data_IF_186273447165
#
_entry.id   IF_186273447165
#
_cell.length_a   1.000
_cell.length_b   1.000
_cell.length_c   1.000
_cell.angle_alpha   90.00
_cell.angle_beta   90.00
_cell.angle_gamma   90.00
#
_symmetry.space_group_name_H-M   'P 1'
#
loop_
_entity.id
_entity.type
_entity.pdbx_description
1 polymer ?
#
# COMPACT_ATOMS: atom_id res chain seq x y z
N UNK A 1 6.76 1.49 -39.60
CA UNK A 1 6.86 1.37 -38.21
C UNK A 1 6.16 0.11 -37.93
N UNK A 2 7.19 -0.91 -37.26
CA UNK A 2 6.71 -1.93 -36.49
C UNK A 2 6.30 -1.83 -35.19
N UNK A 3 5.40 -1.70 -34.39
CA UNK A 3 5.29 -1.97 -33.15
C UNK A 3 5.66 -2.70 -32.50
N UNK A 4 6.88 -3.13 -31.60
CA UNK A 4 7.59 -4.38 -30.85
C UNK A 4 6.48 -4.92 -30.21
N UNK A 5 6.33 -6.49 -30.53
CA UNK A 5 4.92 -6.74 -30.01
C UNK A 5 5.80 -7.66 -28.53
N UNK A 6 5.61 -7.03 -27.45
CA UNK A 6 6.33 -7.34 -25.95
C UNK A 6 5.47 -9.30 -25.82
N UNK A 7 6.39 -9.77 -25.64
CA UNK A 7 6.63 -11.04 -25.79
C UNK A 7 6.00 -11.78 -24.19
N UNK A 8 4.95 -12.66 -24.46
CA UNK A 8 3.90 -13.14 -23.39
C UNK A 8 4.83 -13.93 -21.99
N UNK A 9 5.69 -13.90 -22.40
CA UNK A 9 6.87 -14.38 -21.08
C UNK A 9 7.70 -13.28 -20.56
N UNK A 10 7.36 -11.63 -21.21
CA UNK A 10 8.19 -10.62 -20.59
C UNK A 10 6.72 -9.93 -19.49
N UNK A 11 5.51 -9.95 -19.81
CA UNK A 11 4.13 -10.08 -18.81
C UNK A 11 3.87 -11.13 -17.83
N UNK A 12 4.36 -12.13 -17.69
CA UNK A 12 4.69 -13.49 -17.02
C UNK A 12 5.87 -13.12 -16.17
N UNK A 13 7.11 -12.46 -16.32
CA UNK A 13 8.22 -12.44 -15.98
C UNK A 13 7.54 -11.51 -14.78
N UNK A 14 7.04 -10.25 -14.68
CA UNK A 14 6.85 -9.37 -13.51
C UNK A 14 5.72 -9.94 -12.40
N UNK A 15 4.75 -10.57 -12.36
CA UNK A 15 4.15 -11.57 -11.63
C UNK A 15 5.28 -12.31 -10.69
N UNK A 16 5.55 -13.08 -11.78
CA UNK A 16 6.27 -14.36 -10.86
C UNK A 16 7.63 -13.50 -10.08
N UNK A 17 7.74 -11.99 -10.45
CA UNK A 17 9.07 -11.55 -9.81
C UNK A 17 8.34 -10.76 -8.73
N UNK A 18 7.29 -10.59 -8.45
CA UNK A 18 6.80 -9.49 -7.84
C UNK A 18 6.43 -10.97 -6.34
N UNK A 19 5.84 -12.74 -6.93
CA UNK A 19 5.80 -13.26 -6.17
C UNK A 19 6.54 -14.19 -5.33
N UNK A 20 8.03 -14.25 -6.50
CA UNK A 20 8.97 -14.53 -5.48
C UNK A 20 10.16 -13.25 -4.81
N UNK A 21 10.15 -12.50 -5.68
CA UNK A 21 10.49 -10.75 -4.45
C UNK A 21 9.64 -11.45 -2.79
N UNK A 22 8.60 -11.79 -3.52
CA UNK A 22 7.81 -11.68 -1.78
C UNK A 22 7.91 -12.64 -0.94
N UNK A 23 8.42 -13.90 -1.35
CA UNK A 23 9.12 -14.81 -0.17
C UNK A 23 10.57 -14.75 0.00
N UNK A 24 11.07 -13.39 -0.32
CA UNK A 24 12.92 -13.32 0.44
C UNK A 24 12.05 -12.07 1.29
N UNK A 25 13.05 -12.24 2.58
CA UNK A 25 13.26 -11.35 3.52
C UNK A 25 13.56 -10.21 2.97
N UNK A 26 12.64 -9.45 3.88
CA UNK A 26 12.71 -7.66 3.75
C UNK A 26 14.28 -7.07 3.64
N UNK A 27 14.66 -7.72 4.99
CA UNK A 27 16.34 -6.89 4.46
C UNK A 27 17.04 -7.50 3.52
N UNK A 28 16.84 -8.39 3.27
CA UNK A 28 17.69 -9.51 1.74
C UNK A 28 17.42 -8.15 0.35
N UNK A 29 16.02 -7.68 0.24
CA UNK A 29 15.48 -7.31 -0.92
C UNK A 29 16.39 -5.49 -1.20
N UNK A 30 16.52 -5.09 0.47
CA UNK A 30 17.30 -3.64 0.79
C UNK A 30 18.38 -3.68 0.61
N UNK A 31 19.72 -5.14 0.59
CA UNK A 31 20.63 -5.13 0.86
C UNK A 31 21.45 -4.65 -0.26
N UNK A 32 22.57 -4.18 -0.24
CA UNK A 32 23.36 -3.50 -1.00
C UNK A 32 24.32 -5.29 -2.36
N UNK A 33 23.70 -4.88 -3.59
CA UNK A 33 23.88 -6.07 -4.64
C UNK A 33 24.44 -5.12 -5.66
N UNK A 34 24.71 -6.20 -7.03
CA UNK A 34 25.32 -5.34 -8.07
C UNK A 34 24.36 -4.20 -8.82
N UNK A 35 23.42 -4.12 -8.38
CA UNK A 35 22.61 -2.84 -8.79
C UNK A 35 22.79 -1.65 -8.29
N UNK A 36 23.48 -1.54 -6.84
CA UNK A 36 23.79 -0.17 -5.94
C UNK A 36 25.49 -0.23 -6.63
N UNK A 37 25.97 -1.35 -6.87
CA UNK A 37 27.16 -0.86 -7.07
C UNK A 37 27.43 -0.01 -8.32
N UNK A 38 26.36 -0.72 -9.90
CA UNK A 38 26.14 0.30 -10.94
C UNK A 38 25.82 1.61 -10.73
N UNK A 39 24.59 1.84 -9.43
CA UNK A 39 23.87 2.90 -9.48
C UNK A 39 25.02 4.11 -9.28
N UNK A 40 25.80 3.52 -8.04
CA UNK A 40 26.95 4.45 -7.86
C UNK A 40 27.80 4.58 -9.20
N UNK A 41 28.57 3.65 -9.52
CA UNK A 41 29.48 3.98 -10.53
C UNK A 41 28.57 4.98 -12.06
N UNK A 42 27.47 4.26 -11.95
CA UNK A 42 27.14 5.60 -13.43
C UNK A 42 26.58 6.91 -12.71
N UNK A 43 26.45 7.33 -11.45
CA UNK A 43 25.89 8.65 -11.14
C UNK A 43 27.99 9.27 -11.54
N UNK A 44 28.71 8.26 -10.82
CA UNK A 44 30.26 9.22 -10.70
C UNK A 44 30.16 9.23 -12.10
N UNK A 45 30.22 8.39 -13.24
CA UNK A 45 30.20 8.98 -14.53
C UNK A 45 29.32 10.30 -15.11
N UNK A 46 28.90 10.61 -14.41
CA UNK A 46 27.52 11.53 -14.55
C UNK A 46 27.96 12.82 -13.42
N UNK A 47 29.34 13.80 -13.39
CA UNK A 47 28.87 14.36 -12.38
C UNK A 47 27.93 16.17 -12.44
N UNK A 48 28.06 16.29 -13.91
CA UNK A 48 27.50 17.21 -14.60
C UNK A 48 25.42 17.08 -13.46
N UNK A 49 25.18 15.75 -14.02
CA UNK A 49 24.00 15.44 -13.77
C UNK A 49 23.68 15.64 -11.99
N UNK A 50 24.26 15.39 -11.03
CA UNK A 50 24.77 14.87 -10.11
C UNK A 50 25.00 16.56 -9.35
N UNK A 51 25.40 17.12 -9.79
CA UNK A 51 25.60 18.92 -9.34
C UNK A 51 24.63 19.06 -9.64
N UNK A 52 24.12 19.41 -11.21
CA UNK A 52 22.65 20.40 -11.41
C UNK A 52 21.54 19.68 -10.59
N UNK A 53 21.14 18.46 -10.24
CA UNK A 53 20.19 18.40 -9.28
C UNK A 53 20.55 18.94 -8.04
N UNK A 54 22.33 18.69 -7.36
CA UNK A 54 21.78 19.10 -6.33
C UNK A 54 22.25 20.63 -5.80
N UNK A 55 22.00 21.33 -7.01
CA UNK A 55 22.16 22.71 -6.62
C UNK A 55 20.73 23.41 -7.17
N UNK A 56 19.95 22.25 -7.74
CA UNK A 56 18.24 22.29 -7.36
C UNK A 56 17.75 22.26 -6.79
N UNK A 57 18.02 21.48 -5.84
CA UNK A 57 17.82 20.87 -4.55
C UNK A 57 18.40 22.24 -2.99
N UNK A 58 19.77 22.57 -3.34
CA UNK A 58 19.67 23.08 -2.71
C UNK A 58 19.10 24.72 -2.55
N UNK A 59 19.03 25.56 -4.13
CA UNK A 59 18.66 26.03 -4.15
C UNK A 59 16.86 26.12 -3.87
N UNK A 60 16.30 24.98 -3.88
CA UNK A 60 14.87 25.09 -3.62
C UNK A 60 14.83 24.88 -2.14
N UNK A 61 15.75 24.22 -1.33
CA UNK A 61 15.93 24.10 -0.05
C UNK A 61 15.76 25.75 0.61
N UNK A 62 16.43 26.24 -0.43
CA UNK A 62 16.93 27.92 0.10
C UNK A 62 15.43 28.55 0.12
N UNK A 63 14.54 28.48 -1.13
CA UNK A 63 13.58 29.20 -1.54
C UNK A 63 12.49 28.26 -0.49
N UNK A 64 12.31 27.20 0.23
CA UNK A 64 11.07 26.82 1.33
C UNK A 64 11.80 27.69 2.51
N UNK A 65 12.99 27.92 2.88
CA UNK A 65 13.33 28.26 4.33
C UNK A 65 13.34 29.47 4.11
N UNK A 66 13.21 30.27 2.85
CA UNK A 66 12.43 32.03 2.73
C UNK A 66 11.14 32.16 2.67
N UNK A 67 10.68 30.83 2.63
CA UNK A 67 9.07 31.08 2.24
C UNK A 67 8.60 31.42 1.18
N UNK A 68 9.39 31.27 0.34
CA UNK A 68 9.00 31.68 -1.68
C UNK A 68 8.74 30.48 -2.16
N UNK A 69 8.75 29.16 -1.48
CA UNK A 69 8.40 28.14 -2.37
C UNK A 69 7.08 27.78 -2.93
N UNK A 70 6.79 27.56 -3.89
CA UNK A 70 5.00 27.22 -4.04
C UNK A 70 4.51 25.51 -4.45
N UNK A 71 6.06 24.65 -4.37
CA UNK A 71 5.78 23.22 -3.95
C UNK A 71 4.71 23.19 -3.54
N UNK A 72 3.95 22.10 -3.73
CA UNK A 72 2.73 21.24 -3.07
C UNK A 72 2.29 20.17 -3.42
N UNK A 73 1.82 19.26 -2.61
CA UNK A 73 1.76 17.95 -3.00
C UNK A 73 0.55 17.68 -3.81
N UNK A 74 0.76 16.67 -4.39
CA UNK A 74 0.00 16.17 -5.54
C UNK A 74 -1.28 16.28 -4.71
N UNK A 75 -2.66 16.75 -5.61
CA UNK A 75 -4.06 16.64 -5.31
C UNK A 75 -4.12 15.26 -5.10
N UNK A 76 -3.83 13.65 -5.37
CA UNK A 76 -4.21 12.88 -4.88
C UNK A 76 -3.42 12.17 -4.05
N UNK A 77 -2.28 13.04 -3.30
CA UNK A 77 -1.61 12.18 -1.84
C UNK A 77 -2.14 12.95 -0.35
N UNK A 78 -2.79 12.05 -0.43
CA UNK A 78 -3.65 11.72 1.08
C UNK A 78 -2.63 11.71 2.25
N UNK A 79 -1.52 11.83 2.10
CA UNK A 79 -0.29 11.98 3.50
C UNK A 79 -0.34 13.47 3.70
N UNK A 80 -0.77 13.94 2.86
CA UNK A 80 -0.78 15.83 3.41
C UNK A 80 -2.02 16.07 3.35
N UNK A 81 -2.87 15.78 3.77
CA UNK A 81 -4.54 16.22 3.65
C UNK A 81 -5.08 16.71 4.90
N UNK A 82 -4.43 16.78 5.92
CA UNK A 82 -4.66 17.05 7.19
C UNK A 82 -4.12 19.00 7.08
N UNK A 83 -5.17 19.76 7.22
CA UNK A 83 -5.05 21.28 6.60
C UNK A 83 -3.62 21.70 7.66
N UNK A 84 -3.00 21.31 8.71
CA UNK A 84 -1.99 21.74 9.24
C UNK A 84 -0.60 21.93 8.38
N UNK A 85 -0.59 20.87 7.46
CA UNK A 85 0.58 20.82 6.58
C UNK A 85 0.58 21.88 5.72
N UNK A 86 -0.76 22.71 5.15
CA UNK A 86 -1.01 23.88 4.92
C UNK A 86 -0.90 25.45 5.31
N UNK A 87 -1.15 24.97 6.56
CA UNK A 87 -1.15 26.56 7.44
C UNK A 87 -0.61 26.71 8.36
N UNK A 88 0.23 25.52 8.80
CA UNK A 88 0.98 26.07 9.99
C UNK A 88 2.78 26.21 8.81
N UNK A 89 3.26 27.22 8.73
CA UNK A 89 4.53 27.65 8.23
C UNK A 89 5.60 26.67 8.23
N UNK A 90 5.87 25.94 9.91
CA UNK A 90 6.93 24.84 9.70
C UNK A 90 6.66 23.94 9.09
N UNK A 91 5.09 23.05 9.63
CA UNK A 91 5.13 21.88 8.85
C UNK A 91 5.02 22.08 7.08
N UNK A 92 4.25 23.05 6.98
CA UNK A 92 4.45 23.34 5.11
C UNK A 92 5.61 23.33 4.89
N UNK A 93 6.86 24.01 5.59
CA UNK A 93 7.88 24.14 5.07
C UNK A 93 9.10 22.41 5.49
N UNK A 94 8.86 22.07 5.88
CA UNK A 94 9.08 20.53 6.76
C UNK A 94 7.96 19.63 5.24
N UNK A 95 7.33 19.94 4.79
CA UNK A 95 6.63 19.05 3.65
C UNK A 95 7.04 19.18 2.58
N UNK A 96 7.50 20.54 1.93
CA UNK A 96 7.77 21.07 1.03
C UNK A 96 9.52 20.52 0.59
N UNK A 97 10.35 20.43 1.72
CA UNK A 97 11.32 19.95 2.22
C UNK A 97 11.63 18.39 1.43
N UNK A 98 10.80 17.67 2.03
CA UNK A 98 10.67 16.44 2.12
C UNK A 98 10.04 15.99 0.43
N UNK A 99 9.27 17.04 0.00
CA UNK A 99 9.21 16.90 -1.30
C UNK A 99 9.79 17.01 -2.35
N UNK A 100 10.81 18.11 -2.31
CA UNK A 100 11.71 18.50 -2.91
C UNK A 100 13.22 17.54 -2.49
N UNK A 101 13.26 16.82 -1.36
CA UNK A 101 13.97 15.64 -1.74
C UNK A 101 13.72 14.43 -2.60
N UNK A 102 12.38 13.62 -2.49
CA UNK A 102 11.61 12.94 -3.02
C UNK A 102 11.84 13.25 -4.52
N UNK A 103 11.99 13.92 -5.04
CA UNK A 103 11.92 14.08 -6.07
C UNK A 103 13.35 14.39 -6.57
N UNK A 104 14.45 15.14 -5.97
CA UNK A 104 15.64 14.79 -6.44
C UNK A 104 16.23 13.23 -5.89
N UNK A 105 15.78 12.56 -5.13
CA UNK A 105 16.31 11.22 -5.14
C UNK A 105 15.71 10.37 -6.20
N UNK A 106 14.23 10.65 -7.13
CA UNK A 106 13.78 10.13 -7.93
C UNK A 106 14.85 10.93 -9.49
N UNK A 107 15.15 11.80 -9.67
CA UNK A 107 15.90 12.57 -10.31
C UNK A 107 17.10 11.98 -10.67
N UNK A 108 18.03 11.83 -9.68
CA UNK A 108 18.86 11.15 -9.30
C UNK A 108 18.93 9.36 -9.34
N UNK A 109 17.67 8.80 -9.64
CA UNK A 109 17.66 7.16 -9.91
C UNK A 109 17.58 7.31 -11.69
N UNK A 110 16.28 8.28 -12.04
CA UNK A 110 16.70 8.19 -13.62
C UNK A 110 17.87 8.67 -14.35
N UNK A 111 18.77 9.79 -13.83
CA UNK A 111 20.20 10.00 -14.18
C UNK A 111 21.12 9.07 -14.47
N UNK A 112 21.24 7.66 -13.16
CA UNK A 112 21.59 6.77 -13.61
C UNK A 112 21.48 5.92 -14.23
N UNK A 113 21.11 5.97 -15.15
CA UNK A 113 20.53 5.11 -16.77
C UNK A 113 20.86 3.59 -16.48
N UNK A 114 20.12 3.24 -15.55
CA UNK A 114 20.44 1.69 -14.99
C UNK A 114 19.59 0.96 -16.41
N UNK A 115 19.77 -0.42 -16.32
CA UNK A 115 18.98 -1.45 -17.31
C UNK A 115 17.93 -1.21 -16.71
N UNK A 116 16.21 -2.28 -17.08
CA UNK A 116 15.20 -2.06 -16.66
C UNK A 116 15.15 -3.01 -15.33
N UNK A 117 16.53 -3.97 -14.99
CA UNK A 117 16.19 -4.49 -14.28
C UNK A 117 16.45 -4.21 -12.72
N UNK A 118 17.94 -3.71 -13.20
CA UNK A 118 18.80 -2.62 -11.88
C UNK A 118 17.59 -1.50 -11.30
N UNK A 119 17.16 -0.45 -12.69
CA UNK A 119 16.41 -0.04 -12.05
C UNK A 119 15.27 0.04 -11.77
N UNK A 120 13.69 -1.04 -11.70
CA UNK A 120 13.42 -1.63 -11.14
C UNK A 120 13.54 -1.91 -9.52
N UNK A 121 14.66 -2.38 -9.40
CA UNK A 121 14.99 -3.06 -8.14
C UNK A 121 15.52 -1.60 -7.36
N UNK A 122 16.53 -0.79 -7.47
CA UNK A 122 17.14 0.82 -7.37
C UNK A 122 15.29 1.56 -7.11
N UNK A 123 14.40 1.51 -7.95
CA UNK A 123 13.14 2.47 -7.85
C UNK A 123 12.51 2.07 -6.12
N UNK A 124 12.44 0.34 -6.56
CA UNK A 124 11.56 0.05 -5.11
C UNK A 124 12.49 0.22 -3.80
N UNK A 125 13.96 0.40 -3.62
CA UNK A 125 14.34 1.05 -2.93
C UNK A 125 14.47 2.13 -2.18
N UNK A 126 14.62 3.41 -3.40
CA UNK A 126 13.91 4.90 -3.26
C UNK A 126 13.13 5.27 -2.98
N UNK A 127 11.71 4.27 -3.27
CA UNK A 127 10.36 4.66 -3.21
C UNK A 127 10.42 3.90 -1.79
N UNK A 128 11.04 2.89 -1.27
CA UNK A 128 11.04 2.39 -0.03
C UNK A 128 11.30 3.54 1.42
N UNK A 129 12.25 4.26 0.83
CA UNK A 129 12.91 5.22 1.54
C UNK A 129 12.85 6.31 1.79
N UNK A 130 12.22 7.09 0.85
CA UNK A 130 11.14 8.73 0.69
C UNK A 130 10.13 8.37 1.04
N UNK A 131 9.43 6.61 1.17
CA UNK A 131 7.59 7.13 1.29
C UNK A 131 8.35 6.72 3.37
N UNK A 132 8.92 5.98 3.68
CA UNK A 132 9.37 5.37 4.87
C UNK A 132 9.82 6.75 5.58
N UNK A 133 10.97 7.88 5.65
CA UNK A 133 10.80 9.28 5.51
C UNK A 133 9.83 10.16 4.97
N UNK A 134 8.87 9.90 5.23
CA UNK A 134 7.39 11.16 5.22
C UNK A 134 7.34 11.43 6.03
N UNK A 135 7.31 12.74 6.72
CA UNK A 135 6.74 13.56 7.54
C UNK A 135 5.94 13.32 8.15
N UNK A 136 4.70 12.44 8.15
CA UNK A 136 3.67 12.05 8.39
C UNK A 136 3.92 10.83 9.08
N UNK A 137 5.08 10.09 8.46
CA UNK A 137 5.11 8.48 9.34
C UNK A 137 6.15 8.44 10.72
N UNK A 138 6.45 10.36 11.36
CA UNK A 138 6.93 10.32 12.42
C UNK A 138 6.32 11.09 13.27
N UNK A 139 5.48 10.44 14.46
CA UNK A 139 4.54 10.82 15.38
C UNK A 139 5.05 12.41 16.16
N UNK A 140 6.37 12.57 15.82
CA UNK A 140 6.76 14.05 16.75
C UNK A 140 6.66 15.02 15.47
N UNK A 141 6.40 15.07 14.37
CA UNK A 141 6.49 15.65 12.96
C UNK A 141 5.15 15.93 12.89
N UNK A 142 3.88 14.73 12.67
CA UNK A 142 3.15 14.49 12.52
C UNK A 142 1.66 15.51 12.87
N UNK A 143 1.16 16.48 12.76
CA UNK A 143 -0.36 16.83 13.13
C UNK A 143 -1.41 15.79 13.91
N UNK A 144 -1.69 14.90 13.48
CA UNK A 144 -2.34 13.97 13.74
C UNK A 144 -1.79 13.26 15.13
N UNK A 145 -0.38 13.32 15.37
CA UNK A 145 -0.12 12.66 16.01
C UNK A 145 0.16 13.79 17.32
N UNK A 146 0.70 14.84 16.91
CA UNK A 146 0.40 15.90 18.29
C UNK A 146 -0.81 16.41 18.56
N UNK A 147 -2.32 16.25 17.54
CA UNK A 147 -3.79 16.14 18.02
C UNK A 147 -4.22 15.28 18.84
N UNK A 148 -3.94 14.26 18.24
CA UNK A 148 -4.15 13.10 19.26
C UNK A 148 -3.17 13.06 20.90
N UNK A 149 -2.17 13.36 20.77
CA UNK A 149 -1.20 13.50 21.90
C UNK A 149 -1.86 14.59 23.04
N UNK A 150 -2.58 15.98 22.60
CA UNK A 150 -3.04 17.04 23.21
C UNK A 150 -5.12 16.42 23.29
N UNK A 151 -5.43 16.34 22.85
CA UNK A 151 -7.13 15.58 22.80
C UNK A 151 -7.23 14.44 24.12
N UNK A 152 -6.26 13.59 23.96
CA UNK A 152 -6.24 13.01 25.28
C UNK A 152 -5.25 12.90 26.36
N UNK A 153 -4.67 14.35 26.10
CA UNK A 153 -3.61 14.42 27.76
C UNK A 153 -2.64 13.69 27.70
N UNK A 154 -1.85 12.95 26.49
CA UNK A 154 -0.85 12.03 26.64
C UNK A 154 -1.26 10.77 26.47
N UNK A 155 -2.85 10.22 26.49
CA UNK A 155 -2.99 8.78 26.90
C UNK A 155 -3.13 7.91 25.36
N UNK A 156 -2.94 8.90 24.17
CA UNK A 156 -2.86 8.04 23.46
C UNK A 156 -1.21 7.51 23.32
N UNK A 157 0.14 8.55 23.66
CA UNK A 157 1.27 7.76 23.50
C UNK A 157 1.49 6.53 24.46
N UNK A 158 1.10 6.69 25.67
CA UNK A 158 1.23 5.56 26.36
C UNK A 158 0.49 4.69 26.49
N UNK A 159 -1.16 4.24 25.42
CA UNK A 159 -1.80 3.70 24.80
C UNK A 159 -0.32 2.96 23.51
N UNK A 160 -0.12 3.62 23.21
CA UNK A 160 0.37 3.14 21.51
C UNK A 160 1.68 2.69 22.01
N UNK A 161 2.81 3.35 22.95
CA UNK A 161 3.83 2.34 23.46
C UNK A 161 3.69 1.43 24.03
N UNK A 162 1.95 1.19 24.70
CA UNK A 162 2.20 -0.44 25.45
C UNK A 162 1.55 -1.30 24.12
N UNK A 163 0.72 -1.14 23.30
CA UNK A 163 0.64 -1.86 21.83
C UNK A 163 1.96 -1.97 21.60
N UNK A 164 2.71 -1.49 21.16
CA UNK A 164 4.05 -1.95 20.40
C UNK A 164 5.58 -2.79 21.49
N UNK A 165 4.90 -2.40 22.50
CA UNK A 165 5.15 -3.59 23.53
C UNK A 165 4.32 -4.98 23.59
N UNK A 166 3.87 -5.23 23.55
CA UNK A 166 2.69 -5.85 23.14
C UNK A 166 3.14 -6.65 21.82
N UNK A 167 2.73 -5.76 21.15
CA UNK A 167 3.29 -5.85 19.46
C UNK A 167 4.90 -7.00 19.40
N UNK A 168 5.77 -6.57 19.82
CA UNK A 168 7.02 -6.79 19.65
C UNK A 168 7.32 -7.92 20.79
N UNK A 169 6.38 -7.95 21.80
CA UNK A 169 6.45 -9.15 22.80
C UNK A 169 6.12 -10.86 22.09
N UNK A 170 5.07 -10.51 21.50
CA UNK A 170 4.28 -11.76 20.69
C UNK A 170 4.95 -12.34 19.04
N UNK A 171 4.45 -13.38 19.02
CA UNK A 171 4.81 -14.12 17.76
C UNK A 171 3.67 -13.90 16.87
N UNK A 172 3.90 -13.53 15.11
CA UNK A 172 4.87 -12.49 14.77
C UNK A 172 5.01 -11.54 15.23
N UNK A 173 6.44 -11.37 15.37
CA UNK A 173 7.05 -9.74 15.72
C UNK A 173 6.51 -8.40 14.82
N UNK A 174 5.30 -8.16 14.45
CA UNK A 174 5.01 -7.14 13.89
C UNK A 174 4.00 -6.76 14.53
N UNK A 175 4.11 -5.14 14.27
CA UNK A 175 2.99 -4.36 14.44
C UNK A 175 1.72 -4.52 14.02
N UNK A 176 0.61 -4.66 15.10
CA UNK A 176 -0.70 -5.22 14.56
C UNK A 176 -1.34 -3.66 14.22
N UNK A 177 -2.08 -3.79 13.53
CA UNK A 177 -2.80 -2.27 12.74
C UNK A 177 -4.37 -2.77 13.03
N UNK A 178 -5.14 -3.90 13.84
CA UNK A 178 -6.19 -3.68 14.13
C UNK A 178 -6.02 -5.29 15.36
N UNK A 179 -6.86 -5.02 16.20
CA UNK A 179 -6.95 -6.35 17.55
C UNK A 179 -7.20 -7.54 16.39
N UNK A 180 -6.46 -8.74 16.96
CA UNK A 180 -6.82 -9.63 16.43
C UNK A 180 -7.93 -10.42 16.42
N UNK A 181 -8.97 -9.79 17.35
CA UNK A 181 -9.93 -10.52 17.34
C UNK A 181 -11.38 -9.37 17.19
N UNK A 182 -10.88 -8.22 16.57
CA UNK A 182 -11.71 -7.26 15.90
C UNK A 182 -12.82 -7.25 15.37
N UNK A 183 -13.05 -8.22 14.54
CA UNK A 183 -13.67 -8.79 13.40
C UNK A 183 -14.38 -10.36 13.60
N UNK A 184 -15.09 -10.72 13.41
CA UNK A 184 -15.54 -12.07 13.29
C UNK A 184 -16.51 -12.20 12.15
N UNK A 185 -16.05 -13.31 11.68
CA UNK A 185 -16.84 -13.50 10.20
C UNK A 185 -18.23 -14.35 10.44
N UNK A 186 -19.02 -13.90 9.86
CA UNK A 186 -20.26 -13.81 9.83
C UNK A 186 -21.34 -13.00 10.98
N UNK A 187 -20.46 -12.04 11.61
CA UNK A 187 -20.78 -11.09 12.66
C UNK A 187 -20.71 -9.79 12.47
N UNK A 188 -19.82 -8.99 12.01
CA UNK A 188 -18.89 -8.08 11.84
C UNK A 188 -18.39 -8.34 10.35
N UNK A 189 -18.43 -8.90 9.81
CA UNK A 189 -17.47 -9.13 8.34
C UNK A 189 -18.22 -10.41 8.01
N UNK A 190 -18.54 -10.37 5.95
CA UNK A 190 -19.48 -11.48 5.61
C UNK A 190 -20.97 -11.43 6.21
N UNK A 191 -21.37 -10.46 6.57
CA UNK A 191 -22.66 -10.25 7.12
C UNK A 191 -24.24 -10.46 6.01
N UNK A 192 -23.58 -10.19 4.80
CA UNK A 192 -25.19 -10.13 3.66
C UNK A 192 -25.59 -11.44 4.04
N UNK A 193 -27.13 -11.63 3.68
CA UNK A 193 -28.18 -12.32 3.84
C UNK A 193 -27.79 -13.82 3.14
N UNK A 194 -27.25 -14.95 3.31
CA UNK A 194 -27.49 -15.70 2.09
C UNK A 194 -27.39 -17.53 2.99
N UNK A 195 -27.27 -18.21 2.01
CA UNK A 195 -27.04 -19.87 2.62
C UNK A 195 -26.07 -20.50 1.43
N UNK A 196 -25.67 -21.87 1.96
CA UNK A 196 -25.15 -22.63 1.11
C UNK A 196 -25.75 -23.53 0.75
N UNK A 197 -25.91 -23.12 -0.65
CA UNK A 197 -27.15 -23.96 -1.49
C UNK A 197 -26.17 -25.62 -1.70
N UNK A 198 -24.99 -25.22 -1.85
CA UNK A 198 -23.99 -26.65 -2.70
C UNK A 198 -22.51 -26.82 -1.55
N UNK A 199 -22.58 -27.90 -1.54
CA UNK A 199 -21.12 -28.02 -0.41
C UNK A 199 -20.47 -29.45 -1.06
N UNK A 200 -19.07 -29.06 -1.29
CA UNK A 200 -18.50 -30.09 -2.42
C UNK A 200 -16.97 -30.71 -1.42
N UNK A 201 -15.97 -31.45 -1.81
CA UNK A 201 -14.92 -32.09 -1.36
C UNK A 201 -13.64 -30.96 -0.91
N UNK A 202 -14.09 -29.52 -2.13
CA UNK A 202 -13.41 -28.19 -2.50
C UNK A 202 -13.88 -27.04 -2.14
N UNK A 203 -15.16 -26.77 -2.01
CA UNK A 203 -15.98 -25.45 -2.13
C UNK A 203 -17.01 -25.32 -1.71
N UNK A 204 -18.12 -24.43 -1.33
CA UNK A 204 -18.75 -24.42 -0.40
C UNK A 204 -19.45 -23.30 -1.57
N UNK A 205 -20.87 -23.47 -2.57
CA UNK A 205 -21.35 -22.21 -3.27
C UNK A 205 -22.42 -21.75 -2.23
N UNK A 206 -22.40 -20.65 -2.14
CA UNK A 206 -23.34 -19.49 -1.40
C UNK A 206 -23.95 -18.91 -2.50
N UNK A 207 -25.74 -18.78 -2.19
CA UNK A 207 -26.54 -17.84 -2.65
C UNK A 207 -26.96 -16.84 -1.42
N UNK A 208 -26.98 -15.58 -2.21
CA UNK A 208 -27.46 -14.71 -0.94
C UNK A 208 -28.47 -14.46 -1.95
N UNK A 209 -29.53 -13.95 -0.10
CA UNK A 209 -30.90 -13.46 -0.15
C UNK A 209 -31.00 -12.36 -0.70
N UNK A 210 -32.27 -12.42 -2.25
CA UNK A 210 -32.75 -10.98 -2.71
C UNK A 210 -33.33 -10.30 -1.91
N UNK A 211 -32.68 -9.03 -1.65
CA UNK A 211 -33.21 -7.60 -1.21
C UNK A 211 -34.22 -6.78 -2.42
N UNK A 212 -34.63 -7.18 -3.15
CA UNK A 212 -35.36 -6.46 -4.17
C UNK A 212 -36.61 -7.61 -4.36
N UNK A 213 -37.72 -7.08 -4.77
CA UNK A 213 -38.88 -8.05 -5.15
C UNK A 213 -38.84 -8.81 -6.53
N UNK A 214 -38.03 -8.28 -7.08
CA UNK A 214 -37.54 -8.93 -8.64
C UNK A 214 -36.19 -8.53 -8.83
N UNK A 215 -35.47 -10.06 -9.41
CA UNK A 215 -34.17 -10.36 -9.76
C UNK A 215 -34.00 -10.55 -11.29
N UNK A 216 -32.88 -10.11 -11.50
CA UNK A 216 -32.39 -10.69 -12.79
C UNK A 216 -32.66 -11.94 -13.60
N UNK A 217 -33.25 -12.67 -14.61
CA UNK A 217 -33.16 -13.70 -15.38
C UNK A 217 -31.60 -14.56 -15.41
N UNK A 218 -30.98 -13.96 -15.74
CA UNK A 218 -28.94 -14.13 -15.53
C UNK A 218 -28.56 -14.26 -14.24
N UNK A 219 -27.84 -14.99 -13.38
CA UNK A 219 -27.31 -14.69 -12.15
C UNK A 219 -25.90 -14.41 -12.50
N UNK A 220 -25.57 -14.07 -11.25
CA UNK A 220 -23.70 -13.82 -11.35
C UNK A 220 -23.35 -15.14 -10.30
N UNK A 221 -22.19 -15.24 -10.66
CA UNK A 221 -21.42 -16.37 -9.89
C UNK A 221 -20.03 -15.41 -10.06
N UNK A 222 -19.58 -15.25 -8.43
CA UNK A 222 -18.57 -14.53 -8.20
C UNK A 222 -17.67 -15.76 -7.75
N UNK A 223 -16.22 -15.95 -8.23
CA UNK A 223 -15.26 -16.89 -8.07
C UNK A 223 -13.97 -16.15 -7.51
N UNK A 224 -13.80 -15.99 -6.14
CA UNK A 224 -12.18 -15.03 -5.56
C UNK A 224 -11.74 -16.43 -5.63
N UNK A 225 -10.22 -15.38 -5.89
CA UNK A 225 -8.75 -16.04 -5.43
C UNK A 225 -9.15 -16.78 -4.50
N UNK A 226 -8.40 -17.94 -4.42
CA UNK A 226 -8.12 -19.24 -3.76
C UNK A 226 -6.96 -18.73 -2.42
N UNK A 227 -6.04 -17.91 -2.68
CA UNK A 227 -5.31 -17.12 -1.77
C UNK A 227 -6.03 -16.26 -0.46
N UNK A 228 -6.84 -15.13 -1.38
CA UNK A 228 -7.84 -15.11 0.19
C UNK A 228 -9.21 -15.44 -0.05
N UNK A 229 -9.50 -14.88 0.69
CA UNK A 229 -11.30 -15.77 1.59
C UNK A 229 -12.42 -15.21 0.67
N UNK A 230 -13.37 -15.79 0.23
CA UNK A 230 -14.28 -15.06 -0.25
C UNK A 230 -14.97 -13.83 -0.20
N UNK A 231 -14.70 -13.59 1.07
CA UNK A 231 -15.58 -12.32 1.93
C UNK A 231 -14.89 -11.11 1.74
N UNK A 232 -13.92 -10.99 1.01
CA UNK A 232 -12.82 -9.74 0.66
C UNK A 232 -14.02 -9.07 -0.62
N UNK A 233 -15.06 -9.99 -0.74
CA UNK A 233 -15.94 -9.31 -1.52
C UNK A 233 -17.44 -8.95 -0.98
N UNK A 234 -17.18 -9.43 0.85
CA UNK A 234 -18.11 -9.20 1.55
C UNK A 234 -17.81 -8.46 2.82
N UNK A 235 -17.16 -7.49 2.35
CA UNK A 235 -16.09 -6.93 3.94
C UNK A 235 -16.77 -6.44 4.94
N UNK A 236 -18.01 -6.15 4.53
CA UNK A 236 -18.76 -5.02 5.63
C UNK A 236 -20.04 -4.67 5.57
N UNK A 237 -21.07 -4.04 5.63
CA UNK A 237 -22.12 -3.53 5.18
C UNK A 237 -21.86 -2.01 5.00
N UNK A 238 -22.08 -1.72 3.70
CA UNK A 238 -21.73 -0.22 3.02
C UNK A 238 -20.64 -0.41 2.11
N UNK A 239 -19.67 -1.77 2.69
CA UNK A 239 -18.21 -1.70 1.74
C UNK A 239 -18.71 -3.57 1.43
N UNK A 240 -19.42 -3.89 0.50
CA UNK A 240 -19.61 -5.81 0.02
C UNK A 240 -19.92 -5.23 -1.35
N UNK A 241 -19.38 -5.99 -1.92
CA UNK A 241 -19.65 -5.48 -3.39
C UNK A 241 -20.77 -6.56 -3.58
N UNK A 242 -20.62 -8.09 -2.82
CA UNK A 242 -22.53 -8.95 -3.08
C UNK A 242 -23.48 -8.17 -2.36
N UNK A 243 -23.43 -7.47 -1.44
CA UNK A 243 -24.47 -6.50 -0.93
C UNK A 243 -24.89 -5.89 -1.88
N UNK A 244 -24.29 -4.78 -2.62
CA UNK A 244 -24.35 -4.05 -3.50
C UNK A 244 -24.92 -4.88 -4.45
N UNK A 245 -24.70 -5.68 -5.13
CA UNK A 245 -25.37 -6.46 -5.97
C UNK A 245 -26.42 -7.05 -5.88
N UNK A 246 -27.09 -7.77 -4.94
CA UNK A 246 -28.18 -8.41 -4.20
C UNK A 246 -29.49 -7.07 -4.40
N UNK A 247 -28.49 -5.98 -3.90
CA UNK A 247 -29.32 -4.71 -3.66
C UNK A 247 -29.92 -4.32 -5.16
N UNK A 248 -28.93 -4.19 -6.21
CA UNK A 248 -29.47 -4.18 -7.28
C UNK A 248 -30.46 -5.03 -8.23
N UNK A 249 -30.49 -5.83 -7.33
CA UNK A 249 -31.76 -7.12 -7.91
C UNK A 249 -30.76 -8.20 -9.16
N UNK A 250 -29.54 -8.09 -8.75
CA UNK A 250 -28.78 -9.55 -9.50
C UNK A 250 -29.34 -10.40 -8.25
N UNK A 251 -29.31 -11.74 -8.71
CA UNK A 251 -29.22 -13.05 -8.15
C UNK A 251 -27.55 -13.22 -7.95
N UNK A 252 -27.04 -13.26 -6.91
CA UNK A 252 -25.78 -13.25 -6.52
C UNK A 252 -25.22 -14.93 -5.91
N UNK A 253 -24.24 -15.51 -6.41
CA UNK A 253 -24.19 -16.27 -6.13
C UNK A 253 -22.43 -16.45 -5.70
N UNK A 254 -21.56 -17.18 -4.43
CA UNK A 254 -20.32 -17.10 -4.44
C UNK A 254 -19.27 -17.92 -4.36
N UNK A 255 -18.34 -18.34 -4.59
CA UNK A 255 -17.69 -19.59 -4.22
C UNK A 255 -16.41 -19.90 -2.81
N UNK A 256 -17.00 -20.47 -1.71
CA UNK A 256 -16.23 -20.31 -0.59
C UNK A 256 -15.02 -21.57 -0.57
N UNK A 257 -13.89 -20.97 -0.92
CA UNK A 257 -12.95 -22.21 -1.13
C UNK A 257 -12.43 -23.30 0.47
N UNK A 258 -12.55 -24.17 0.50
CA UNK A 258 -11.95 -25.22 1.18
C UNK A 258 -10.56 -24.80 1.70
N UNK A 259 -10.03 -24.26 2.89
CA UNK A 259 -8.36 -24.19 3.21
C UNK A 259 -8.14 -25.44 3.34
N UNK A 260 -6.94 -25.57 2.13
CA UNK A 260 -6.13 -27.15 2.08
C UNK A 260 -5.40 -27.30 3.80
N UNK A 261 -5.84 -28.41 3.74
CA UNK A 261 -5.07 -28.76 5.22
C UNK A 261 -4.04 -30.37 5.11
N UNK A 262 -2.96 -30.94 5.54
CA UNK A 262 -2.13 -31.56 5.44
C UNK A 262 -2.83 -33.20 4.56
N UNK A 263 -3.89 -33.22 5.50
CA UNK A 263 -5.05 -34.50 4.87
C UNK A 263 -5.55 -34.38 3.50
N UNK A 264 -5.67 -33.04 2.83
CA UNK A 264 -5.67 -32.92 1.34
C UNK A 264 -4.83 -32.65 0.30
N UNK A 265 -3.34 -33.68 0.89
CA UNK A 265 -2.27 -33.90 -0.06
C UNK A 265 -2.97 -34.92 -0.99
#
# INVERSE_FOLDING_TARGET
MATPTTKPDELAAPLDLLLTSATRPFVRRMMPNAAWARFAANLAKQPGAVAGRTGTLTRELGSIAAGKSHRAPARADKRFSDPAWQHNPLLHRIMQAYLAGAEGAEGLLADAHLDWRDNERMQFVVDNVVEGLAPTNNPLISPLGWKALIDTGGLSAVRGARALARDMLSKPRVPAMVEPDAFAVGETVAVTKGAVVLQTSVFELIQYTPQTTKVRSIPLIMVPPVINKFYIMDIAPGRSMIEYFVQQGQQVFTISWRNPQARHR
#
